data_IF_095135633711
#
_entry.id   IF_095135633711
#
_cell.length_a   1.000
_cell.length_b   1.000
_cell.length_c   1.000
_cell.angle_alpha   90.00
_cell.angle_beta   90.00
_cell.angle_gamma   90.00
#
_symmetry.space_group_name_H-M   'P 1'
#
loop_
_entity.id
_entity.type
_entity.pdbx_description
1 polymer ?
#
# COMPACT_ATOMS: atom_id res chain seq x y z
N UNK A 1 -2.98 -2.67 2.37
CA UNK A 1 -1.93 -3.59 2.18
C UNK A 1 -2.39 -5.01 2.72
N UNK A 2 -1.97 -5.69 1.97
CA UNK A 2 -1.99 -7.09 2.43
C UNK A 2 -1.27 -8.09 2.46
N UNK A 3 -1.66 -9.32 3.61
CA UNK A 3 -0.50 -10.38 3.53
C UNK A 3 -0.70 -10.92 2.71
N UNK A 4 0.30 -11.68 1.61
CA UNK A 4 0.16 -12.35 0.90
C UNK A 4 0.77 -14.47 1.03
N UNK A 5 -0.10 -14.82 0.52
CA UNK A 5 0.61 -16.54 1.40
C UNK A 5 1.08 -16.89 -0.33
N UNK A 6 2.24 -17.16 -0.16
CA UNK A 6 3.42 -17.28 -1.33
C UNK A 6 3.02 -19.12 -1.53
N UNK A 7 3.13 -19.82 -2.61
CA UNK A 7 3.01 -21.17 -2.88
C UNK A 7 3.95 -21.87 -2.47
N UNK A 8 5.46 -21.11 -2.29
CA UNK A 8 6.48 -21.67 -0.79
C UNK A 8 6.21 -22.28 0.56
N UNK A 9 5.22 -21.84 0.46
CA UNK A 9 4.35 -21.60 2.15
C UNK A 9 4.85 -20.32 3.09
N UNK A 10 5.41 -19.68 2.55
CA UNK A 10 5.88 -18.45 3.42
C UNK A 10 4.81 -17.17 2.91
N UNK A 11 4.65 -16.10 3.73
CA UNK A 11 4.08 -14.85 3.56
C UNK A 11 4.73 -13.57 3.44
N UNK A 12 4.36 -12.88 2.01
CA UNK A 12 4.68 -11.58 1.88
C UNK A 12 4.16 -10.84 3.18
N UNK A 13 4.54 -10.00 4.16
CA UNK A 13 4.09 -9.17 4.68
C UNK A 13 4.63 -7.85 4.44
N UNK A 14 3.91 -6.92 4.75
CA UNK A 14 4.09 -5.30 4.18
C UNK A 14 4.52 -5.14 5.77
N UNK A 15 5.46 -4.37 6.27
CA UNK A 15 6.22 -3.62 6.66
C UNK A 15 6.22 -1.90 6.65
N UNK A 16 6.00 -1.12 7.18
CA UNK A 16 6.83 -0.30 7.03
C UNK A 16 8.39 0.08 7.62
N UNK A 17 9.08 0.97 6.98
CA UNK A 17 10.66 1.17 6.96
C UNK A 17 10.55 1.99 7.29
N UNK A 18 11.06 2.74 8.72
CA UNK A 18 11.00 3.55 9.16
C UNK A 18 13.24 3.85 8.80
N UNK A 19 13.27 5.19 8.93
CA UNK A 19 14.60 5.90 8.80
C UNK A 19 15.33 5.85 10.02
N UNK A 20 16.58 6.03 10.09
CA UNK A 20 17.47 6.27 11.00
C UNK A 20 17.22 7.32 12.35
N UNK A 21 16.55 8.34 11.74
CA UNK A 21 15.93 9.71 12.13
C UNK A 21 14.52 9.39 12.36
N UNK A 22 13.50 8.21 12.38
CA UNK A 22 12.35 7.98 13.02
C UNK A 22 11.45 8.08 11.92
N UNK A 23 11.70 8.77 10.34
CA UNK A 23 10.78 8.89 9.46
C UNK A 23 10.70 7.93 8.84
N UNK A 24 9.15 8.00 8.30
CA UNK A 24 8.74 6.79 7.44
C UNK A 24 9.23 7.31 5.99
N UNK A 25 9.99 5.72 5.42
CA UNK A 25 10.78 5.90 4.37
C UNK A 25 9.69 5.67 3.61
N UNK A 26 8.96 4.90 3.73
CA UNK A 26 7.90 3.76 2.90
C UNK A 26 7.78 2.88 3.28
N UNK A 27 7.27 1.72 2.27
CA UNK A 27 6.68 0.32 2.28
C UNK A 27 6.88 -0.66 1.92
N UNK A 28 7.62 -1.64 2.39
CA UNK A 28 8.50 -2.52 1.93
C UNK A 28 7.85 -4.35 2.12
N UNK A 29 7.86 -5.09 1.43
CA UNK A 29 7.50 -6.67 1.39
C UNK A 29 7.75 -7.28 1.82
N UNK A 30 8.33 -7.98 3.42
CA UNK A 30 9.32 -9.12 4.19
C UNK A 30 8.50 -10.12 3.82
N UNK A 31 9.52 -11.50 3.38
CA UNK A 31 9.09 -12.92 3.55
C UNK A 31 9.41 -13.25 4.81
N UNK A 32 8.26 -13.87 5.58
CA UNK A 32 8.50 -14.58 6.80
C UNK A 32 7.84 -16.21 6.99
N UNK A 33 8.28 -16.65 7.47
CA UNK A 33 8.04 -18.28 7.31
C UNK A 33 7.48 -18.99 8.34
N UNK A 34 6.61 -20.09 8.51
CA UNK A 34 5.78 -20.88 9.35
C UNK A 34 7.13 -20.52 10.84
N UNK A 35 8.14 -20.57 11.10
CA UNK A 35 8.68 -20.28 12.54
C UNK A 35 8.76 -19.18 13.35
N UNK A 36 7.99 -18.54 12.46
CA UNK A 36 7.78 -16.99 12.55
C UNK A 36 7.07 -16.75 13.88
N UNK A 37 6.83 -15.97 14.93
CA UNK A 37 6.01 -16.12 15.93
C UNK A 37 4.21 -15.11 15.40
N UNK A 38 4.53 -14.72 14.57
CA UNK A 38 3.25 -13.53 14.03
C UNK A 38 2.79 -14.64 12.71
N UNK A 39 3.60 -15.63 12.34
CA UNK A 39 3.19 -16.44 11.27
C UNK A 39 1.81 -17.09 11.21
N UNK A 40 1.09 -17.36 12.12
CA UNK A 40 0.11 -18.16 12.58
C UNK A 40 -1.06 -17.06 12.44
N UNK A 41 -0.60 -15.90 12.81
CA UNK A 41 -1.41 -14.95 13.75
C UNK A 41 -1.96 -14.26 11.38
N UNK A 42 -0.81 -14.03 10.77
CA UNK A 42 -0.67 -13.64 9.86
C UNK A 42 -1.10 -14.32 8.65
N UNK A 43 -1.02 -15.81 8.65
CA UNK A 43 -1.72 -16.59 7.73
C UNK A 43 -3.00 -16.93 8.02
N UNK A 44 -3.70 -16.86 8.92
CA UNK A 44 -5.59 -16.82 9.18
C UNK A 44 -5.86 -15.61 8.42
N UNK A 45 -4.98 -14.50 7.59
CA UNK A 45 -5.54 -13.34 7.26
C UNK A 45 -5.40 -13.32 5.86
N UNK A 46 -4.07 -13.81 5.14
CA UNK A 46 -3.14 -13.59 4.47
C UNK A 46 -4.28 -14.69 3.17
N UNK A 47 -4.04 -13.61 2.03
CA UNK A 47 -4.69 -14.20 0.58
C UNK A 47 -3.68 -14.41 -0.34
N UNK A 48 -4.36 -15.29 -1.32
CA UNK A 48 -3.68 -15.88 -2.39
C UNK A 48 -2.82 -14.48 -3.45
N UNK A 49 -1.85 -15.09 -3.92
CA UNK A 49 -1.07 -14.54 -4.83
C UNK A 49 -2.83 -13.95 -6.18
N UNK A 50 -3.20 -14.86 -6.80
CA UNK A 50 -3.97 -14.38 -7.27
C UNK A 50 -5.39 -14.09 -6.92
N UNK A 51 -5.89 -13.77 -5.39
CA UNK A 51 -6.71 -12.89 -5.31
C UNK A 51 -6.34 -11.55 -4.74
N UNK A 52 -5.01 -11.20 -4.61
CA UNK A 52 -4.17 -9.57 -4.33
C UNK A 52 -3.71 -9.32 -5.38
N UNK A 53 -3.84 -9.72 -6.77
CA UNK A 53 -4.11 -9.22 -8.21
C UNK A 53 -4.97 -9.30 -8.78
N UNK A 54 -6.26 -10.19 -9.05
CA UNK A 54 -7.77 -9.62 -9.05
C UNK A 54 -8.34 -7.96 -7.86
N UNK A 55 -7.30 -7.91 -6.64
CA UNK A 55 -8.32 -7.10 -5.97
C UNK A 55 -7.03 -5.53 -6.47
N UNK A 56 -6.05 -5.85 -6.80
CA UNK A 56 -4.91 -5.32 -7.40
C UNK A 56 -5.96 -4.29 -8.81
N UNK A 57 -5.78 -5.29 -9.64
CA UNK A 57 -7.15 -5.04 -11.09
C UNK A 57 -7.96 -3.69 -10.28
N UNK A 58 -9.17 -4.52 -9.96
CA UNK A 58 -9.96 -3.44 -9.10
C UNK A 58 -9.19 -1.81 -8.64
N UNK A 59 -8.37 -1.74 -7.61
CA UNK A 59 -7.56 -0.63 -7.21
C UNK A 59 -7.58 0.19 -8.17
N UNK A 60 -6.63 -0.39 -9.48
CA UNK A 60 -6.31 0.03 -10.20
C UNK A 60 -7.37 0.93 -11.45
N UNK A 61 -8.46 0.39 -11.64
CA UNK A 61 -10.13 0.75 -12.34
C UNK A 61 -10.58 1.87 -11.12
N UNK A 62 -10.73 1.62 -10.03
CA UNK A 62 -10.96 2.62 -9.23
C UNK A 62 -9.53 4.36 -9.22
N UNK A 63 -8.63 3.85 -8.90
CA UNK A 63 -7.64 4.48 -9.13
C UNK A 63 -7.62 5.84 -10.53
N UNK A 64 -8.05 5.17 -11.35
CA UNK A 64 -7.99 6.09 -12.93
C UNK A 64 -9.21 6.82 -12.68
N UNK A 65 -10.25 6.20 -11.90
CA UNK A 65 -11.63 7.15 -12.10
C UNK A 65 -11.00 8.12 -10.45
N UNK A 66 -10.21 7.69 -9.97
CA UNK A 66 -9.57 9.01 -8.76
C UNK A 66 -8.43 9.81 -10.02
N UNK A 67 -7.91 9.41 -10.01
CA UNK A 67 -6.72 10.44 -11.01
C UNK A 67 -7.77 11.38 -12.19
N UNK A 68 -8.71 10.75 -12.77
CA UNK A 68 -9.68 11.68 -13.52
C UNK A 68 -10.03 13.11 -12.69
N UNK A 69 -11.05 12.65 -11.64
CA UNK A 69 -11.13 13.34 -11.13
C UNK A 69 -10.01 14.80 -10.10
N UNK A 70 -8.93 13.86 -9.94
CA UNK A 70 -8.01 14.77 -9.50
C UNK A 70 -7.30 15.97 -10.76
N UNK A 71 -7.49 14.99 -11.93
CA UNK A 71 -6.90 15.92 -13.24
C UNK A 71 -7.96 17.18 -13.53
N UNK A 72 -9.26 16.61 -13.43
CA UNK A 72 -10.30 18.09 -13.48
C UNK A 72 -10.62 18.97 -12.11
N UNK A 73 -10.16 18.12 -10.70
CA UNK A 73 -10.18 19.13 -9.50
C UNK A 73 -8.69 20.11 -10.25
N UNK A 74 -7.69 19.54 -10.82
CA UNK A 74 -6.72 20.89 -10.97
C UNK A 74 -6.29 21.57 -12.39
N UNK A 75 -7.64 20.97 -13.24
CA UNK A 75 -7.93 22.17 -14.45
C UNK A 75 -8.81 23.05 -13.87
N UNK A 76 -9.87 22.80 -12.93
CA UNK A 76 -10.25 23.88 -11.93
C UNK A 76 -9.62 24.80 -11.73
N UNK A 77 -8.53 24.25 -10.68
CA UNK A 77 -7.84 25.19 -9.41
C UNK A 77 -6.48 25.21 -10.17
N UNK A 78 -6.54 25.51 -11.36
CA UNK A 78 -4.92 25.60 -12.09
C UNK A 78 -4.26 26.61 -12.56
N UNK A 79 -5.52 28.14 -11.57
CA UNK A 79 -5.14 29.36 -11.60
C UNK A 79 -5.26 30.01 -10.09
N UNK A 80 -5.80 29.09 -9.25
CA UNK A 80 -5.76 30.04 -7.73
C UNK A 80 -4.79 28.74 -6.44
N UNK A 81 -3.71 29.16 -6.52
CA UNK A 81 -3.19 28.80 -5.14
C UNK A 81 -2.81 27.16 -4.70
N UNK A 82 -1.80 26.41 -5.03
CA UNK A 82 -1.60 25.65 -3.74
C UNK A 82 -1.19 26.72 -2.39
N UNK A 83 -2.07 25.79 -1.15
CA UNK A 83 -1.72 26.65 -0.16
C UNK A 83 0.00 26.60 0.15
N UNK A 84 0.72 27.56 -0.14
CA UNK A 84 1.65 27.17 0.40
C UNK A 84 1.36 27.31 2.09
N UNK A 85 2.44 25.66 2.85
CA UNK A 85 1.96 25.98 4.14
C UNK A 85 2.17 27.22 5.15
N UNK A 86 1.70 27.84 5.34
CA UNK A 86 1.58 28.90 6.50
C UNK A 86 2.16 28.24 7.44
N UNK A 87 3.65 28.57 7.71
CA UNK A 87 4.66 28.35 8.94
C UNK A 87 4.16 29.61 9.84
N UNK A 88 3.88 29.15 10.87
CA UNK A 88 3.39 29.92 11.82
C UNK A 88 4.71 29.63 13.10
#
# INVERSE_FOLDING_TARGET
MFVIRLPNGNLKVPQTAIGQDGRVIGDVYVEIGPQDADYARLAAQALTVEEVEQRRDRWRQEDEALRQQFLEFARRHGENGWPEGEEH
#
